data_IF_894287490455
#
_entry.id   IF_894287490455
#
_cell.length_a   1.000
_cell.length_b   1.000
_cell.length_c   1.000
_cell.angle_alpha   90.00
_cell.angle_beta   90.00
_cell.angle_gamma   90.00
#
_symmetry.space_group_name_H-M   'P 1'
#
loop_
_entity.id
_entity.type
_entity.pdbx_description
1 polymer ?
#
# COMPACT_ATOMS: atom_id res chain seq x y z
N UNK A 1 -10.69 2.05 7.54
CA UNK A 1 -9.57 2.87 6.81
C UNK A 1 -10.24 3.98 6.89
N UNK A 2 -9.79 4.65 7.91
CA UNK A 2 -9.79 6.39 8.13
C UNK A 2 -8.61 7.27 8.02
N UNK A 3 -8.37 8.70 7.98
CA UNK A 3 -7.22 9.27 7.63
C UNK A 3 -6.29 8.97 8.86
N UNK A 4 -5.34 8.58 8.99
CA UNK A 4 -4.26 7.99 9.94
C UNK A 4 -3.83 6.84 10.19
N UNK A 5 -4.97 5.63 9.55
CA UNK A 5 -4.63 4.23 9.73
C UNK A 5 -3.28 3.72 9.04
N UNK A 6 -2.67 2.41 9.35
CA UNK A 6 -1.58 2.26 9.12
C UNK A 6 -1.60 1.09 8.53
N UNK A 7 -1.41 0.79 7.11
CA UNK A 7 -1.86 -0.13 6.21
C UNK A 7 -0.76 -1.05 5.49
N UNK A 8 -0.90 -1.94 5.36
CA UNK A 8 -0.10 -2.64 4.73
C UNK A 8 -0.23 -3.15 3.07
N UNK A 9 0.19 -2.75 1.86
CA UNK A 9 0.41 -2.87 0.79
C UNK A 9 0.70 -4.44 0.53
N UNK A 10 0.22 -5.00 -0.16
CA UNK A 10 0.68 -6.88 -0.77
C UNK A 10 1.23 -6.27 -2.04
N UNK A 11 2.00 -7.21 -2.57
CA UNK A 11 3.47 -7.29 -3.80
C UNK A 11 2.46 -6.78 -4.77
N UNK A 12 0.77 -7.88 -4.99
CA UNK A 12 0.13 -8.13 -6.00
C UNK A 12 -0.39 -6.91 -6.55
N UNK A 13 -0.67 -5.82 -5.38
CA UNK A 13 -1.28 -4.80 -5.72
C UNK A 13 -0.46 -3.44 -6.53
N UNK A 14 1.22 -4.10 -6.96
CA UNK A 14 2.18 -2.88 -7.39
C UNK A 14 2.51 -3.42 -8.62
N UNK A 15 2.35 -2.52 -8.98
CA UNK A 15 2.97 -2.70 -10.64
C UNK A 15 4.50 -2.61 -10.81
N UNK A 16 4.65 -3.62 -10.84
CA UNK A 16 6.37 -4.47 -10.65
C UNK A 16 6.22 -4.94 -12.28
N UNK A 17 7.47 -4.83 -12.68
CA UNK A 17 7.72 -5.58 -14.18
C UNK A 17 8.01 -6.98 -14.00
N UNK A 18 8.37 -7.80 -13.00
CA UNK A 18 8.38 -9.06 -12.91
C UNK A 18 7.56 -9.29 -12.25
N UNK A 19 6.32 -9.77 -12.68
CA UNK A 19 5.38 -10.61 -11.40
C UNK A 19 6.20 -11.87 -10.69
N UNK A 20 6.12 -11.28 -9.45
CA UNK A 20 6.38 -12.43 -8.32
C UNK A 20 5.74 -13.33 -7.95
N UNK A 21 4.87 -14.64 -8.68
CA UNK A 21 3.99 -15.21 -8.52
C UNK A 21 4.08 -16.22 -6.66
N UNK A 22 5.10 -16.59 -6.48
CA UNK A 22 5.09 -16.66 -4.85
C UNK A 22 5.04 -15.70 -3.83
N UNK A 23 5.06 -14.18 -3.97
CA UNK A 23 5.08 -13.58 -3.18
C UNK A 23 4.11 -12.30 -2.91
N UNK A 24 2.75 -12.86 -3.99
CA UNK A 24 1.67 -11.94 -3.95
C UNK A 24 1.28 -11.38 -2.38
N UNK A 25 1.37 -12.41 -1.62
CA UNK A 25 0.99 -12.53 -0.12
C UNK A 25 1.93 -11.42 0.54
N UNK A 26 2.81 -11.34 0.43
CA UNK A 26 3.85 -10.70 1.06
C UNK A 26 3.39 -9.23 0.95
N UNK A 27 3.29 -8.88 2.45
CA UNK A 27 3.51 -7.30 2.66
C UNK A 27 4.56 -6.37 2.36
N UNK A 28 4.62 -5.43 1.97
CA UNK A 28 5.34 -4.21 1.36
C UNK A 28 5.91 -3.37 2.48
N UNK A 29 5.74 -2.66 2.70
CA UNK A 29 6.22 -1.55 3.76
C UNK A 29 4.48 -1.06 4.31
N UNK A 30 4.53 0.00 5.08
CA UNK A 30 3.73 0.24 6.14
C UNK A 30 3.39 1.47 5.79
N UNK A 31 2.11 1.97 5.48
CA UNK A 31 1.35 3.31 4.93
C UNK A 31 0.34 3.61 5.80
N UNK A 32 0.51 5.16 5.82
CA UNK A 32 -0.53 5.58 6.57
C UNK A 32 -1.53 6.55 5.55
N UNK A 33 -2.64 6.37 5.98
CA UNK A 33 -3.71 7.04 5.49
C UNK A 33 -3.69 8.46 4.96
N UNK A 34 -3.45 9.33 4.04
CA UNK A 34 -2.69 10.75 3.80
C UNK A 34 -4.85 11.18 3.75
N UNK A 35 -5.17 10.90 2.95
CA UNK A 35 -6.86 11.09 2.79
C UNK A 35 -7.50 9.66 2.03
N UNK A 36 -8.73 9.80 2.40
CA UNK A 36 -9.51 9.03 1.77
C UNK A 36 -10.20 9.89 0.69
N UNK A 37 -9.58 9.28 -0.78
CA UNK A 37 -10.54 9.94 -2.29
C UNK A 37 -11.38 9.23 -2.12
N UNK A 38 -11.94 8.38 -2.88
CA UNK A 38 -13.27 7.58 -2.82
C UNK A 38 -13.64 6.62 -1.69
N UNK A 39 -14.78 5.18 -1.67
CA UNK A 39 -14.88 4.38 -0.93
C UNK A 39 -14.11 3.61 -0.95
N UNK A 40 -13.12 3.02 -1.96
CA UNK A 40 -12.17 2.04 -1.81
C UNK A 40 -10.82 2.99 -2.13
N UNK A 41 -10.90 4.17 -2.85
CA UNK A 41 -9.34 4.66 -3.38
C UNK A 41 -8.61 5.73 -2.00
N UNK A 42 -7.86 5.79 -1.88
CA UNK A 42 -6.89 5.99 -0.52
C UNK A 42 -6.00 6.73 -1.21
N UNK A 43 -5.45 7.85 -0.67
CA UNK A 43 -4.37 8.38 -0.87
C UNK A 43 -3.47 8.67 0.17
N UNK A 44 -2.16 7.30 -0.26
CA UNK A 44 -1.09 6.94 1.29
C UNK A 44 0.38 8.28 1.18
N UNK A 45 0.67 8.05 2.30
CA UNK A 45 1.85 8.86 2.45
C UNK A 45 2.78 7.66 2.55
N UNK A 46 4.08 7.95 1.62
CA UNK A 46 5.00 7.43 1.96
C UNK A 46 5.81 7.96 3.00
N UNK A 47 6.07 7.25 3.76
CA UNK A 47 7.45 7.28 5.13
C UNK A 47 8.33 7.07 3.89
N UNK A 48 9.24 8.78 3.76
CA UNK A 48 9.94 8.93 3.40
C UNK A 48 11.11 8.20 4.03
N UNK A 49 12.44 6.95 3.79
CA UNK A 49 13.47 6.89 4.46
C UNK A 49 12.91 5.57 4.79
N UNK A 50 13.65 4.12 3.47
CA UNK A 50 14.43 2.92 3.88
C UNK A 50 14.78 2.49 2.98
#
# INVERSE_FOLDING_TARGET
>A
LKKGDKVYLLIKNLKIKRPYKKLNTVKVSLFIIKEKKNKVNYKLNLLQDA
#
